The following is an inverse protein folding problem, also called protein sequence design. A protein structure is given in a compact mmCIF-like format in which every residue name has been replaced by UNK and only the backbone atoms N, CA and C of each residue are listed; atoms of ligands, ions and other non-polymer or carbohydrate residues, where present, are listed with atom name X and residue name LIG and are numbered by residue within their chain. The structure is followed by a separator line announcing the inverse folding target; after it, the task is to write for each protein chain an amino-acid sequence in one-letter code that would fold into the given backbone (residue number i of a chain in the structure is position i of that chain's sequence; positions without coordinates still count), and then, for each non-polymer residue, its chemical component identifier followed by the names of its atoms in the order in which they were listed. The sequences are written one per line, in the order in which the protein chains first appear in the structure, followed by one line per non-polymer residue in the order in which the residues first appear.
data_IF_863514773808
#
_entry.id   IF_863514773808
#
_cell.length_a   1.000
_cell.length_b   1.000
_cell.length_c   1.000
_cell.angle_alpha   90.00
_cell.angle_beta   90.00
_cell.angle_gamma   90.00
#
_symmetry.space_group_name_H-M   'P 1'
#
loop_
_entity.id
_entity.type
_entity.pdbx_description
1 polymer ?
#
# COMPACT_ATOMS: atom_id res chain seq x y z
N UNK A 1 16.10 -10.28 14.40
CA UNK A 1 16.22 -9.61 13.06
C UNK A 1 16.09 -8.14 12.75
N UNK A 2 16.78 -7.88 11.58
CA UNK A 2 17.20 -6.87 10.89
C UNK A 2 15.84 -5.71 10.80
N UNK A 3 15.91 -4.41 10.92
CA UNK A 3 15.00 -3.64 11.03
C UNK A 3 14.24 -3.77 9.70
N UNK A 4 15.45 -3.54 8.67
CA UNK A 4 15.21 -3.29 7.49
C UNK A 4 14.23 -4.23 6.79
N UNK A 5 15.11 -5.57 6.91
CA UNK A 5 14.59 -7.28 6.43
C UNK A 5 13.02 -7.11 6.73
N UNK A 6 12.89 -6.90 8.12
CA UNK A 6 11.35 -6.64 8.55
C UNK A 6 10.52 -6.14 7.44
N UNK A 7 11.00 -4.45 7.52
CA UNK A 7 9.92 -4.02 7.23
C UNK A 7 10.16 -3.99 5.07
N UNK A 8 11.04 -5.05 5.12
CA UNK A 8 10.98 -5.03 3.46
C UNK A 8 10.33 -6.65 3.15
N UNK A 9 10.16 -7.48 4.53
CA UNK A 9 9.45 -8.52 3.97
C UNK A 9 7.37 -8.25 4.17
N UNK A 10 7.13 -6.79 5.27
CA UNK A 10 5.88 -6.66 5.02
C UNK A 10 5.53 -5.93 4.18
N UNK A 11 6.71 -5.33 3.23
CA UNK A 11 6.03 -4.59 1.79
C UNK A 11 6.12 -5.35 0.98
N UNK A 12 6.55 -6.46 0.85
CA UNK A 12 6.50 -8.11 -0.04
C UNK A 12 4.84 -8.42 0.21
N UNK A 13 4.18 -8.72 1.38
CA UNK A 13 3.07 -8.65 1.63
C UNK A 13 2.38 -7.85 1.10
N UNK A 14 2.47 -6.23 1.56
CA UNK A 14 1.50 -5.47 0.72
C UNK A 14 1.16 -6.01 -0.57
N UNK A 15 2.26 -5.88 -1.48
CA UNK A 15 2.58 -6.27 -2.39
C UNK A 15 1.37 -7.23 -2.79
N UNK A 16 1.96 -8.45 -2.67
CA UNK A 16 1.33 -9.80 -2.81
C UNK A 16 -0.49 -10.07 -2.48
N UNK A 17 -0.51 -9.04 -1.42
CA UNK A 17 -1.91 -8.64 -1.23
C UNK A 17 -2.76 -8.61 -2.10
N UNK A 18 -2.38 -7.35 -2.71
CA UNK A 18 -3.08 -7.13 -3.92
C UNK A 18 -2.55 -7.86 -5.20
N UNK A 19 -1.80 -8.27 -5.39
CA UNK A 19 -1.17 -9.25 -6.46
C UNK A 19 -2.31 -10.12 -6.45
N UNK A 20 -2.34 -10.95 -5.51
CA UNK A 20 -3.44 -12.35 -4.71
C UNK A 20 -4.72 -11.71 -5.03
N UNK A 21 -5.24 -10.36 -4.57
CA UNK A 21 -6.47 -10.24 -4.27
C UNK A 21 -7.41 -10.61 -2.95
N UNK A 22 -5.85 -10.43 -2.02
CA UNK A 22 -6.08 -10.89 -0.32
C UNK A 22 -6.39 -9.56 0.42
N UNK A 23 -7.40 -9.47 0.76
CA UNK A 23 -7.62 -8.24 1.76
C UNK A 23 -6.53 -8.36 2.88
N UNK A 24 -7.11 -9.87 3.33
CA UNK A 24 -6.57 -9.90 4.86
C UNK A 24 -5.32 -9.96 5.28
N UNK A 25 -4.25 -10.09 3.86
CA UNK A 25 -3.34 -10.12 4.09
C UNK A 25 -2.35 -8.87 3.87
N UNK A 26 -3.32 -7.79 3.57
CA UNK A 26 -3.21 -6.48 3.91
C UNK A 26 -3.23 -6.17 5.40
N UNK A 27 -4.60 -6.39 5.89
CA UNK A 27 -4.94 -6.11 7.08
C UNK A 27 -4.46 -6.40 8.29
N UNK A 28 -3.35 -7.99 7.59
CA UNK A 28 -2.40 -8.36 8.77
C UNK A 28 -1.21 -7.36 9.26
N UNK A 29 -1.19 -6.47 7.85
CA UNK A 29 0.29 -5.82 8.61
C UNK A 29 0.04 -4.31 8.92
N UNK A 30 -1.61 -3.92 9.32
CA UNK A 30 -1.77 -2.97 9.90
C UNK A 30 -1.88 -2.69 11.31
N UNK A 31 -0.68 -1.69 12.34
CA UNK A 31 -1.00 -0.96 13.25
C UNK A 31 -2.95 -0.89 13.68
N UNK A 32 -3.60 -1.38 15.03
CA UNK A 32 -5.02 -1.04 15.34
C UNK A 32 -5.21 -0.04 15.79
N UNK A 33 -4.53 1.50 15.15
CA UNK A 33 -4.95 3.16 14.96
C UNK A 33 -4.99 2.87 13.48
N UNK A 34 -4.62 2.21 12.76
CA UNK A 34 -4.05 2.62 11.08
C UNK A 34 -4.92 3.70 10.44
N UNK A 35 -4.23 4.28 9.77
CA UNK A 35 -4.83 5.65 9.12
C UNK A 35 -4.51 5.56 7.76
N UNK A 36 -5.84 5.45 6.94
CA UNK A 36 -5.65 4.99 5.17
C UNK A 36 -5.96 6.53 4.36
N UNK A 37 -5.37 6.93 4.12
CA UNK A 37 -5.50 8.17 3.49
C UNK A 37 -5.24 8.00 1.93
N UNK A 38 -5.63 6.76 0.89
CA UNK A 38 -5.43 6.31 -0.52
C UNK A 38 -6.26 7.92 -1.56
N UNK A 39 -5.29 7.77 -2.33
CA UNK A 39 -6.08 8.78 -3.52
C UNK A 39 -7.17 8.24 -3.51
N UNK A 40 -8.32 9.50 -3.47
CA UNK A 40 -9.55 9.54 -4.91
C UNK A 40 -10.44 9.38 -3.58
N UNK A 41 -10.51 8.51 -2.63
CA UNK A 41 -11.31 8.02 -1.34
C UNK A 41 -10.88 8.88 0.12
N UNK A 42 -12.17 8.47 0.85
CA UNK A 42 -12.53 9.25 1.66
C UNK A 42 -11.35 8.37 2.73
N UNK A 43 -10.75 9.48 3.94
CA UNK A 43 -9.89 8.89 4.94
C UNK A 43 -10.82 7.90 5.62
N UNK A 44 -9.78 7.02 6.18
CA UNK A 44 -10.47 5.98 7.50
C UNK A 44 -9.76 5.83 8.39
N UNK A 45 -10.14 5.25 9.67
CA UNK A 45 -9.14 5.07 10.70
C UNK A 45 -9.64 3.88 11.59
N UNK A 46 -8.36 3.12 11.74
CA UNK A 46 -8.91 2.07 12.89
C UNK A 46 -9.53 0.98 12.16
N UNK A 47 -10.52 0.42 12.73
CA UNK A 47 -11.30 -0.90 12.43
C UNK A 47 -12.22 -0.22 10.62
N UNK A 48 -12.59 1.04 10.91
CA UNK A 48 -12.72 1.80 9.86
C UNK A 48 -12.21 1.49 8.45
N UNK A 49 -10.70 1.27 8.75
CA UNK A 49 -9.90 1.63 7.49
C UNK A 49 -10.20 0.24 7.19
N UNK A 50 -9.44 -0.98 7.96
CA UNK A 50 -9.79 -2.32 7.43
C UNK A 50 -11.53 -2.87 6.35
N UNK A 51 -12.46 -1.99 7.19
CA UNK A 51 -13.59 -2.33 6.08
C UNK A 51 -13.71 -1.54 5.07
N UNK A 52 -12.81 0.01 5.07
CA UNK A 52 -12.82 0.29 3.73
C UNK A 52 -11.50 -0.46 2.54
N UNK A 53 -10.86 -0.76 3.12
CA UNK A 53 -9.63 -2.06 2.92
C UNK A 53 -10.85 -2.85 2.08
N UNK A 54 -11.06 -3.55 2.79
CA UNK A 54 -12.06 -4.76 2.18
C UNK A 54 -13.13 -4.43 0.97
N UNK A 55 -13.55 -3.44 1.49
CA UNK A 55 -14.81 -2.97 0.14
C UNK A 55 -13.96 -2.64 -0.87
N UNK A 56 -12.63 -1.86 -0.56
CA UNK A 56 -12.03 -1.47 -2.00
C UNK A 56 -11.28 -2.61 -2.76
N UNK A 57 -10.68 -3.45 -1.77
CA UNK A 57 -10.44 -4.70 -2.54
C UNK A 57 -11.55 -5.94 -3.66
N UNK A 58 -12.81 -6.04 -3.10
CA UNK A 58 -13.62 -6.17 -3.51
C UNK A 58 -14.64 -5.43 -4.90
N UNK A 59 -13.97 -4.02 -4.67
CA UNK A 59 -14.29 -3.52 -5.42
C UNK A 59 -13.21 -3.38 -6.68
N UNK A 60 -12.31 -3.92 -6.36
CA UNK A 60 -11.44 -3.65 -7.64
C UNK A 60 -11.10 -5.35 -8.39
N UNK A 61 -10.82 -6.36 -7.21
CA UNK A 61 -11.11 -7.88 -7.90
C UNK A 61 -11.98 -7.94 -8.63
N UNK A 62 -13.42 -7.50 -8.27
CA UNK A 62 -14.71 -7.84 -9.32
C UNK A 62 -14.70 -7.70 -10.68
N UNK A 63 -13.40 -6.24 -10.98
CA UNK A 63 -13.50 -5.83 -12.10
C UNK A 63 -12.03 -6.25 -12.82
N UNK A 64 -10.95 -5.98 -12.30
CA UNK A 64 -9.36 -6.19 -12.39
C UNK A 64 -8.58 -7.65 -11.87
N UNK A 65 -7.78 -8.21 -12.60
CA UNK A 65 -6.70 -8.53 -12.36
C UNK A 65 -5.61 -7.44 -11.41
N UNK A 66 -4.71 -7.43 -10.70
CA UNK A 66 -3.80 -6.35 -10.42
C UNK A 66 -2.59 -7.04 -10.50
N UNK A 67 -1.73 -6.42 -10.93
CA UNK A 67 -0.18 -6.48 -10.80
C UNK A 67 0.08 -4.97 -10.17
N UNK A 68 0.71 -4.63 -8.85
CA UNK A 68 1.39 -3.66 -8.12
C UNK A 68 2.70 -3.83 -8.31
N UNK A 69 3.20 -2.80 -8.71
CA UNK A 69 4.85 -2.90 -8.97
C UNK A 69 5.19 -1.49 -8.06
N UNK A 70 5.50 -1.46 -6.88
CA UNK A 70 6.23 -0.39 -6.17
C UNK A 70 7.68 0.06 -6.60
N UNK A 71 8.18 0.88 -6.58
CA UNK A 71 9.28 1.78 -6.90
C UNK A 71 9.82 2.41 -5.57
N UNK A 72 10.62 2.08 -4.76
CA UNK A 72 11.10 2.81 -3.26
C UNK A 72 11.88 3.49 -3.46
N UNK A 73 11.72 4.85 -3.22
CA UNK A 73 13.19 5.80 -3.66
C UNK A 73 14.14 5.60 -2.37
N UNK A 74 13.11 5.64 -0.73
CA UNK A 74 13.57 5.79 0.49
C UNK A 74 13.34 4.97 1.80
N UNK A 75 14.16 4.57 2.53
CA UNK A 75 13.09 4.04 3.71
C UNK A 75 14.26 4.44 4.92
N UNK A 76 13.57 4.88 5.34
CA UNK A 76 14.31 5.53 6.86
C UNK A 76 13.63 4.87 7.92
N UNK A 77 14.63 4.63 9.07
CA UNK A 77 14.58 3.55 9.98
C UNK A 77 15.13 4.72 10.89
N UNK A 78 14.23 5.18 12.91
CA UNK A 78 14.79 5.71 13.17
C UNK A 78 14.05 4.87 14.99
N UNK A 79 14.75 4.48 15.46
CA UNK A 79 14.32 3.64 16.91
C UNK A 79 13.14 3.00 16.06
N UNK A 80 11.74 3.25 16.88
CA UNK A 80 10.34 2.37 16.67
C UNK A 80 9.98 2.48 15.68
N UNK A 81 10.13 4.01 15.01
CA UNK A 81 9.21 4.40 13.88
C UNK A 81 9.96 4.31 12.51
N UNK A 82 9.55 3.76 11.57
CA UNK A 82 9.86 4.25 10.05
C UNK A 82 9.26 4.80 9.07
N UNK A 83 9.79 5.36 7.81
CA UNK A 83 9.11 5.61 7.21
C UNK A 83 9.65 5.30 5.62
N UNK A 84 8.81 4.97 4.48
CA UNK A 84 9.02 5.21 3.16
C UNK A 84 8.80 5.85 1.69
N UNK A 85 8.84 6.28 1.04
CA UNK A 85 7.88 6.44 0.02
C UNK A 85 8.91 6.31 -1.15
N UNK A 86 7.80 6.03 -2.41
CA UNK A 86 8.03 5.99 -3.73
C UNK A 86 7.13 6.54 -4.35
N UNK A 87 6.41 5.27 -5.42
CA UNK A 87 5.89 6.10 -6.60
C UNK A 87 5.04 3.93 -6.68
N UNK A 88 3.83 3.37 -7.13
CA UNK A 88 3.36 2.70 -7.40
C UNK A 88 2.89 2.52 -8.85
N UNK A 89 3.19 1.52 -9.59
CA UNK A 89 2.82 1.37 -10.59
C UNK A 89 1.10 0.15 -10.43
N UNK A 90 0.38 0.80 -11.09
CA UNK A 90 -0.71 -0.60 -10.71
C UNK A 90 -1.26 -0.77 -12.25
N UNK A 91 -0.81 -2.04 -12.49
CA UNK A 91 -1.43 -2.54 -13.77
C UNK A 91 -2.90 -3.31 -13.60
N UNK A 92 -3.77 -2.96 -14.30
CA UNK A 92 -5.22 -3.78 -13.79
C UNK A 92 -5.54 -4.28 -15.61
N UNK A 93 -5.85 -5.34 -15.78
CA UNK A 93 -6.43 -6.62 -16.73
C UNK A 93 -7.69 -6.50 -16.28
N UNK A 94 -8.28 -5.98 -17.31
CA UNK A 94 -10.24 -6.21 -16.88
C UNK A 94 -10.15 -7.97 -17.12
N UNK A 95 -11.05 -8.47 -15.94
CA UNK A 95 -11.72 -9.68 -16.57
C UNK A 95 -12.80 -10.25 -17.54
N UNK A 96 -13.15 -9.02 -18.15
CA UNK A 96 -13.59 -9.12 -19.74
C UNK A 96 -12.80 -9.48 -20.93
N UNK A 97 -11.65 -8.80 -20.90
CA UNK A 97 -10.61 -8.92 -21.61
C UNK A 97 -10.34 -7.72 -22.64
N UNK A 98 -11.04 -6.56 -21.63
CA UNK A 98 -10.57 -5.26 -22.19
C UNK A 98 -8.95 -4.91 -22.01
N UNK A 99 -8.51 -3.50 -22.57
CA UNK A 99 -7.40 -3.31 -22.64
C UNK A 99 -6.79 -3.15 -21.37
N UNK A 100 -5.06 -3.37 -21.14
CA UNK A 100 -4.89 -3.30 -19.85
C UNK A 100 -5.04 -1.55 -19.56
N UNK A 101 -5.60 -1.04 -18.22
CA UNK A 101 -5.08 0.29 -17.46
C UNK A 101 -3.99 0.21 -16.48
N UNK A 102 -3.11 1.01 -17.19
CA UNK A 102 -2.12 1.57 -15.85
C UNK A 102 -2.32 2.90 -15.11
N UNK A 103 -1.80 2.62 -13.95
CA UNK A 103 -2.68 3.97 -13.61
C UNK A 103 -0.98 3.76 -12.25
N UNK A 104 -0.41 5.31 -12.31
CA UNK A 104 0.82 5.63 -10.97
C UNK A 104 0.00 6.64 -10.28
N UNK A 105 0.44 6.67 -9.05
CA UNK A 105 0.16 7.29 -8.11
C UNK A 105 1.81 7.41 -7.32
N UNK A 106 1.71 8.01 -6.21
CA UNK A 106 2.83 8.38 -5.22
C UNK A 106 2.17 7.99 -3.68
N UNK A 107 3.13 7.21 -3.03
CA UNK A 107 2.46 6.85 -1.92
C UNK A 107 4.04 7.47 -0.51
N UNK A 108 3.61 7.61 0.59
CA UNK A 108 3.67 7.55 1.74
C UNK A 108 3.75 6.34 3.12
N UNK A 109 4.54 5.45 3.66
CA UNK A 109 3.53 4.46 4.52
C UNK A 109 4.78 5.00 5.78
N UNK A 110 4.13 5.08 6.83
CA UNK A 110 4.78 5.18 8.28
C UNK A 110 4.36 3.99 9.06
N UNK A 111 5.49 3.47 9.19
CA UNK A 111 4.89 2.29 10.27
C UNK A 111 6.13 2.31 11.62
N UNK A 112 5.15 1.83 12.55
CA UNK A 112 5.78 1.52 13.68
C UNK A 112 6.37 0.50 14.47
N UNK A 113 7.39 -0.11 15.32
CA UNK A 113 7.24 -1.21 15.86
C UNK A 113 6.51 -1.45 16.97
N UNK A 114 6.04 -2.23 17.49
CA UNK A 114 5.52 -2.96 18.25
C UNK A 114 6.31 -3.59 19.69
N UNK A 115 5.37 -3.45 20.68
CA UNK A 115 5.88 -3.97 22.12
C UNK A 115 6.31 -5.53 21.67
N UNK A 116 5.97 -5.91 21.19
CA UNK A 116 5.71 -7.41 20.27
C UNK A 116 7.47 -7.45 19.64
N UNK A 117 7.69 -6.57 18.79
CA UNK A 117 8.73 -5.97 18.24
C UNK A 117 8.62 -6.61 16.72
N UNK A 118 7.50 -6.37 16.34
CA UNK A 118 6.47 -6.69 14.52
C UNK A 118 6.58 -5.07 14.61
N UNK A 119 7.01 -4.56 13.38
CA UNK A 119 6.72 -3.60 12.36
C UNK A 119 5.27 -3.79 11.89
N UNK A 120 4.60 -2.55 12.31
CA UNK A 120 3.60 -2.37 12.03
C UNK A 120 3.02 -1.15 10.69
N UNK A 121 2.10 -1.14 9.86
CA UNK A 121 1.89 -0.17 8.78
C UNK A 121 0.77 0.61 9.78
N UNK A 122 1.21 1.97 10.08
CA UNK A 122 0.15 3.18 10.61
C UNK A 122 -0.13 4.09 9.67
N UNK A 123 0.48 4.23 9.28
CA UNK A 123 -0.19 4.76 8.02
C UNK A 123 -0.05 4.92 6.73
N UNK A 124 -0.63 5.28 5.74
CA UNK A 124 -0.88 4.86 4.24
C UNK A 124 -1.83 6.08 3.35
N UNK A 125 -0.81 7.16 2.63
CA UNK A 125 -1.43 7.89 2.22
C UNK A 125 -0.62 7.77 0.68
N UNK A 126 -1.32 8.10 -0.61
CA UNK A 126 -1.37 8.32 -1.91
C UNK A 126 -2.22 9.56 -2.40
N UNK A 127 -1.63 9.67 -3.41
CA UNK A 127 -2.29 10.67 -4.09
C UNK A 127 -1.57 10.20 -5.95
N UNK A 128 -2.44 10.45 -7.08
CA UNK A 128 -2.50 10.21 -8.44
C UNK A 128 -1.23 11.25 -8.73
N UNK A 129 -0.74 10.74 -9.76
CA UNK A 129 0.33 11.36 -10.50
C UNK A 129 0.02 12.61 -11.76
N UNK A 130 0.41 13.92 -11.51
CA UNK A 130 0.11 14.66 -12.60
C UNK A 130 -0.26 14.30 -14.02
N UNK A 131 -1.07 15.08 -14.70
CA UNK A 131 -0.31 14.13 -16.33
C UNK A 131 0.81 14.16 -17.20
N UNK A 132 1.66 14.32 -16.44
CA UNK A 132 3.17 14.91 -16.98
C UNK A 132 3.68 14.15 -15.29
N UNK A 133 4.48 12.99 -15.68
CA UNK A 133 5.61 12.59 -14.52
C UNK A 133 6.76 13.69 -14.83
N UNK A 134 6.62 14.02 -13.50
CA UNK A 134 8.04 14.44 -13.12
C UNK A 134 9.25 14.31 -13.26
N UNK A 135 10.14 14.98 -13.68
CA UNK A 135 11.87 14.42 -14.26
C UNK A 135 12.00 14.00 -12.59
N UNK A 136 12.23 12.92 -12.39
CA UNK A 136 13.15 12.82 -10.77
C UNK A 136 14.98 13.73 -11.53
N UNK A 137 14.94 14.55 -10.26
CA UNK A 137 16.32 14.99 -10.23
C UNK A 137 17.02 14.47 -9.30
#
# INVERSE_FOLDING_TARGET
MDDLYAINSAKTEFREAFNTGDPERFIALLDPAFVYMPDGVSSAIGTGAADAIRAQFRELTAQYYVQLVPIIIEIRIQDSVAWDYGWHTWRKTPRDGGSQVIVKDRYVNVWRKNEAGEWKLCMYMSNGLPSQMPTIA
#
